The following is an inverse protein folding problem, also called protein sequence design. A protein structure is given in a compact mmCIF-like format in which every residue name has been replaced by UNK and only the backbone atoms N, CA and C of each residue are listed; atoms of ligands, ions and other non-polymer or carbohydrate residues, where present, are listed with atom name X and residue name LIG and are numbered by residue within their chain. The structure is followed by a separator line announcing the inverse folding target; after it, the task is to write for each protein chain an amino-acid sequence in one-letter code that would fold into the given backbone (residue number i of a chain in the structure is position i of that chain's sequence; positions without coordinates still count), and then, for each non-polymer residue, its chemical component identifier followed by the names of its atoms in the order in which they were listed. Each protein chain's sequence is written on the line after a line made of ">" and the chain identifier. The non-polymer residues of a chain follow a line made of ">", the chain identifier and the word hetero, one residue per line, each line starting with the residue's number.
data_IF_649658817461
#
_entry.id   IF_649658817461
#
_cell.length_a   1.000
_cell.length_b   1.000
_cell.length_c   1.000
_cell.angle_alpha   90.00
_cell.angle_beta   90.00
_cell.angle_gamma   90.00
#
_symmetry.space_group_name_H-M   'P 1'
#
loop_
_entity.id
_entity.type
_entity.pdbx_description
1 polymer ?
#
# COMPACT_ATOMS: atom_id res chain seq x y z
N UNK A 1 8.91 5.93 -16.06
CA UNK A 1 10.01 4.73 -16.88
C UNK A 1 10.93 5.38 -17.35
N UNK A 2 11.27 6.70 -18.05
CA UNK A 2 12.47 7.33 -18.45
C UNK A 2 13.19 7.70 -17.61
N UNK A 3 12.99 8.23 -16.65
CA UNK A 3 13.44 9.26 -15.18
C UNK A 3 14.05 7.71 -14.84
N UNK A 4 13.33 6.49 -14.37
CA UNK A 4 13.85 5.78 -13.86
C UNK A 4 15.14 4.65 -14.78
N UNK A 5 15.19 4.71 -15.91
CA UNK A 5 15.97 4.10 -16.92
C UNK A 5 17.29 5.15 -16.84
N UNK A 6 17.02 6.54 -17.17
CA UNK A 6 18.00 7.17 -17.44
C UNK A 6 18.92 7.73 -16.33
N UNK A 7 17.92 8.45 -15.61
CA UNK A 7 18.39 8.86 -14.34
C UNK A 7 18.52 7.64 -13.18
N UNK A 8 18.14 6.52 -12.58
CA UNK A 8 18.27 5.69 -12.23
C UNK A 8 19.08 4.53 -12.74
N UNK A 9 19.38 4.43 -13.48
CA UNK A 9 20.12 3.49 -14.39
C UNK A 9 19.43 2.23 -13.78
N UNK A 10 18.11 1.86 -13.63
CA UNK A 10 17.03 0.41 -13.44
C UNK A 10 16.69 0.05 -15.02
N UNK A 11 17.22 -1.19 -14.74
CA UNK A 11 17.32 -1.57 -16.20
C UNK A 11 15.63 -1.30 -16.42
N UNK A 12 15.10 -0.50 -17.67
CA UNK A 12 13.62 -0.42 -17.53
C UNK A 12 13.76 -0.47 -18.76
N UNK A 13 12.33 -1.28 -19.65
CA UNK A 13 12.55 -1.02 -21.45
C UNK A 13 11.53 0.71 -22.03
N UNK A 14 12.63 0.75 -23.06
CA UNK A 14 12.23 2.18 -23.93
C UNK A 14 10.92 2.03 -24.11
N UNK A 15 10.67 3.20 -23.86
CA UNK A 15 9.05 3.75 -24.05
C UNK A 15 9.36 4.17 -25.41
N UNK A 16 8.33 3.63 -26.81
CA UNK A 16 8.49 4.35 -27.97
C UNK A 16 7.42 5.33 -28.15
N UNK A 17 5.95 4.97 -27.80
CA UNK A 17 5.14 5.89 -27.36
C UNK A 17 3.95 5.37 -26.68
N UNK A 18 3.35 6.46 -26.06
CA UNK A 18 2.43 6.08 -25.09
C UNK A 18 0.90 7.41 -25.76
N UNK A 19 -0.16 6.94 -24.80
CA UNK A 19 -1.22 8.10 -24.92
C UNK A 19 -2.27 7.35 -23.56
N UNK A 20 -2.29 9.03 -22.97
CA UNK A 20 -3.36 8.73 -21.09
C UNK A 20 -4.48 9.50 -22.07
N UNK A 21 -4.82 9.73 -22.93
CA UNK A 21 -6.22 10.59 -23.90
C UNK A 21 -6.73 9.30 -25.04
N UNK A 22 -7.62 9.00 -24.28
CA UNK A 22 -8.29 7.77 -24.99
C UNK A 22 -9.17 8.61 -26.45
N UNK A 23 -9.93 9.91 -25.90
CA UNK A 23 -10.57 10.18 -26.79
C UNK A 23 -9.49 11.27 -27.88
N UNK A 24 -8.31 11.12 -27.68
CA UNK A 24 -7.88 12.46 -28.92
C UNK A 24 -6.86 11.41 -29.32
N UNK A 25 -6.77 9.90 -29.03
CA UNK A 25 -6.07 9.28 -29.99
C UNK A 25 -6.77 8.29 -31.47
N UNK A 26 -5.66 7.83 -31.81
CA UNK A 26 -7.02 6.51 -33.21
C UNK A 26 -7.02 5.50 -32.94
N UNK A 27 -6.34 4.91 -31.49
CA UNK A 27 -6.40 3.41 -30.80
C UNK A 27 -8.44 3.77 -30.30
N UNK A 28 -8.55 4.93 -29.67
CA UNK A 28 -9.46 5.01 -29.16
C UNK A 28 -9.43 4.86 -27.36
N UNK A 29 -7.91 4.11 -27.19
CA UNK A 29 -8.29 3.43 -25.73
C UNK A 29 -6.50 3.90 -24.99
N UNK A 30 -6.51 4.47 -23.69
CA UNK A 30 -5.31 4.51 -22.88
C UNK A 30 -3.97 3.44 -23.70
N UNK A 31 -2.62 3.61 -24.23
CA UNK A 31 -1.94 2.34 -24.36
C UNK A 31 -0.45 2.95 -24.01
N UNK A 32 0.62 2.00 -23.77
CA UNK A 32 1.74 2.36 -23.56
C UNK A 32 2.71 1.41 -24.73
N UNK A 33 3.15 1.87 -25.72
CA UNK A 33 4.30 0.73 -26.96
C UNK A 33 5.93 1.05 -25.91
N UNK A 34 6.24 -0.18 -25.69
CA UNK A 34 7.79 -0.32 -25.26
C UNK A 34 8.16 -1.38 -26.11
N UNK A 35 9.83 -1.22 -25.84
CA UNK A 35 10.80 -2.47 -25.72
C UNK A 35 10.13 -3.56 -25.62
N UNK A 36 10.23 -4.37 -26.22
CA UNK A 36 10.15 -5.96 -25.72
C UNK A 36 11.14 -6.10 -24.67
N UNK A 37 11.31 -6.32 -23.51
CA UNK A 37 12.03 -6.91 -22.59
C UNK A 37 13.08 -8.33 -22.84
N UNK A 38 14.26 -8.35 -23.22
CA UNK A 38 14.91 -9.40 -23.87
C UNK A 38 15.16 -9.95 -22.34
N UNK A 39 14.30 -11.52 -22.28
CA UNK A 39 14.64 -12.57 -21.60
C UNK A 39 13.75 -13.16 -20.99
N UNK A 40 13.46 -13.55 -19.98
CA UNK A 40 12.04 -14.30 -19.21
C UNK A 40 11.62 -13.86 -17.85
N UNK A 41 10.44 -14.01 -17.43
CA UNK A 41 9.97 -13.48 -16.31
C UNK A 41 10.78 -14.07 -15.06
N UNK A 42 11.20 -13.65 -13.77
CA UNK A 42 11.90 -14.33 -12.74
C UNK A 42 10.74 -15.28 -12.44
N UNK A 43 9.41 -15.18 -12.81
CA UNK A 43 8.67 -16.55 -12.04
C UNK A 43 8.94 -17.87 -12.90
N UNK A 44 8.68 -18.09 -14.05
CA UNK A 44 9.22 -18.94 -14.56
C UNK A 44 10.54 -19.79 -14.25
N UNK A 45 11.17 -19.28 -13.65
CA UNK A 45 12.89 -19.97 -13.15
C UNK A 45 12.44 -19.77 -11.59
N UNK A 46 12.04 -18.77 -10.75
CA UNK A 46 12.59 -18.67 -9.54
C UNK A 46 12.37 -19.80 -8.87
N UNK A 47 11.39 -20.97 -8.45
CA UNK A 47 10.88 -22.79 -7.81
C UNK A 47 12.31 -23.38 -8.12
N UNK A 48 12.74 -23.06 -9.30
CA UNK A 48 13.91 -24.14 -9.36
C UNK A 48 15.46 -23.41 -9.27
N UNK A 49 15.44 -22.43 -8.82
CA UNK A 49 16.75 -21.67 -8.09
C UNK A 49 16.87 -21.79 -7.50
N UNK A 50 18.16 -22.52 -6.86
CA UNK A 50 19.36 -22.37 -5.75
C UNK A 50 19.16 -21.37 -5.04
N UNK A 51 19.66 -21.77 -3.58
CA UNK A 51 19.44 -20.39 -2.52
C UNK A 51 20.35 -19.30 -3.09
N UNK A 52 21.81 -19.96 -3.35
CA UNK A 52 22.97 -18.69 -3.65
C UNK A 52 21.94 -17.79 -5.23
N UNK A 53 21.52 -18.76 -5.92
CA UNK A 53 21.16 -17.46 -7.07
C UNK A 53 19.78 -16.67 -6.67
N UNK A 54 19.08 -17.00 -6.01
CA UNK A 54 17.66 -16.31 -5.34
C UNK A 54 18.66 -15.06 -3.93
N UNK A 55 19.30 -15.48 -3.69
CA UNK A 55 20.23 -14.44 -2.95
C UNK A 55 21.41 -13.53 -3.98
N UNK A 56 21.73 -14.09 -5.10
CA UNK A 56 22.03 -12.88 -6.04
C UNK A 56 21.14 -11.83 -6.74
N UNK A 57 20.15 -12.38 -7.25
CA UNK A 57 18.79 -11.90 -7.52
C UNK A 57 18.77 -11.04 -6.26
N UNK A 58 18.24 -11.44 -4.96
CA UNK A 58 17.71 -10.34 -3.81
C UNK A 58 18.85 -9.27 -3.36
N UNK A 59 20.15 -9.22 -3.70
CA UNK A 59 21.45 -8.60 -3.93
C UNK A 59 21.19 -7.63 -4.82
N UNK A 60 21.05 -7.68 -6.14
CA UNK A 60 20.80 -6.85 -7.77
C UNK A 60 19.49 -6.15 -7.06
N UNK A 61 18.10 -6.90 -6.66
CA UNK A 61 17.23 -6.14 -6.39
C UNK A 61 17.45 -4.62 -5.33
N UNK A 62 17.86 -5.33 -3.85
CA UNK A 62 18.39 -4.48 -2.98
C UNK A 62 19.72 -3.50 -3.54
N UNK A 63 20.41 -3.40 -4.16
CA UNK A 63 20.71 -2.52 -5.42
C UNK A 63 20.23 -1.68 -5.81
N UNK A 64 19.33 -2.46 -6.35
CA UNK A 64 18.30 -0.59 -7.00
C UNK A 64 17.27 -0.13 -6.41
N UNK A 65 16.91 -0.74 -5.24
CA UNK A 65 16.33 0.25 -4.12
C UNK A 65 16.88 0.92 -3.13
N UNK A 66 18.58 0.40 -3.06
CA UNK A 66 19.56 1.44 -2.54
C UNK A 66 19.54 2.73 -3.67
N UNK A 67 19.95 2.82 -5.21
CA UNK A 67 19.90 3.45 -5.82
C UNK A 67 18.30 4.48 -5.66
N UNK A 68 17.69 3.86 -5.62
CA UNK A 68 15.88 4.67 -5.95
C UNK A 68 15.94 5.63 -4.81
N UNK A 69 16.36 4.81 -3.42
CA UNK A 69 16.58 5.87 -2.35
C UNK A 69 17.18 6.84 -1.71
N UNK A 70 18.57 6.23 -2.27
CA UNK A 70 19.58 7.60 -2.69
C UNK A 70 19.67 8.70 -3.46
N UNK A 71 18.19 8.81 -4.19
CA UNK A 71 17.54 10.04 -4.65
C UNK A 71 16.36 10.65 -4.33
N UNK A 72 16.23 11.88 -3.76
CA UNK A 72 15.31 12.48 -2.87
C UNK A 72 14.31 13.59 -3.49
N UNK A 73 13.07 13.67 -3.60
CA UNK A 73 12.54 15.13 -4.10
C UNK A 73 12.04 15.59 -3.29
N UNK A 74 11.54 16.82 -3.40
CA UNK A 74 11.40 17.86 -2.91
C UNK A 74 9.74 17.85 -2.27
N UNK A 75 9.01 17.42 -3.30
CA UNK A 75 7.54 17.51 -3.61
C UNK A 75 6.80 16.08 -3.22
N UNK A 76 6.13 16.08 -3.52
CA UNK A 76 5.21 14.92 -2.72
C UNK A 76 4.25 14.54 -3.98
N UNK A 77 3.87 13.44 -5.22
CA UNK A 77 3.08 12.98 -6.02
C UNK A 77 3.38 12.12 -6.53
N UNK A 78 3.05 12.11 -8.40
CA UNK A 78 3.72 11.41 -9.51
C UNK A 78 4.64 12.49 -10.09
N UNK A 79 5.59 11.46 -11.48
CA UNK A 79 6.45 12.02 -11.90
C UNK A 79 5.54 12.29 -13.27
N UNK A 80 5.78 13.75 -13.86
CA UNK A 80 4.97 13.92 -15.22
C UNK A 80 5.91 14.54 -16.08
N UNK A 81 5.92 14.06 -17.50
CA UNK A 81 6.58 14.84 -18.37
C UNK A 81 6.21 16.30 -17.88
N UNK A 82 6.87 17.59 -18.29
CA UNK A 82 7.13 19.14 -17.75
C UNK A 82 5.65 19.54 -19.00
N UNK A 83 5.55 18.82 -20.29
CA UNK A 83 4.73 19.30 -21.09
C UNK A 83 3.37 18.81 -20.57
N UNK A 84 3.07 18.36 -20.43
CA UNK A 84 2.06 16.95 -19.92
C UNK A 84 1.19 18.08 -18.62
N UNK A 85 2.01 19.20 -17.84
CA UNK A 85 1.05 19.57 -16.80
C UNK A 85 0.58 20.76 -16.98
N UNK A 86 -0.31 21.30 -17.52
CA UNK A 86 -0.94 22.60 -17.34
C UNK A 86 -0.28 23.88 -16.60
N UNK A 87 -0.39 24.59 -17.55
CA UNK A 87 0.41 25.89 -16.41
C UNK A 87 1.73 25.85 -15.87
N UNK A 88 2.61 24.96 -15.82
CA UNK A 88 3.47 24.61 -15.19
C UNK A 88 4.83 24.95 -15.55
N UNK A 89 5.65 25.99 -15.69
CA UNK A 89 6.96 26.38 -15.45
C UNK A 89 7.96 25.97 -14.81
N UNK A 90 7.52 24.54 -14.57
CA UNK A 90 8.12 24.07 -12.95
C UNK A 90 9.52 22.90 -13.45
N UNK A 91 10.75 22.95 -13.16
CA UNK A 91 11.36 21.73 -13.45
C UNK A 91 11.42 20.71 -12.46
N UNK A 92 11.40 19.33 -12.19
CA UNK A 92 11.85 18.95 -11.40
C UNK A 92 13.26 19.02 -10.72
N UNK A 93 13.03 19.31 -9.17
CA UNK A 93 13.90 19.44 -8.16
C UNK A 93 14.15 18.21 -7.81
N UNK A 94 15.06 17.60 -7.29
CA UNK A 94 15.65 16.44 -6.92
C UNK A 94 17.10 17.11 -6.73
N UNK A 95 17.72 15.81 -5.30
CA UNK A 95 18.83 15.73 -4.86
C UNK A 95 19.68 14.29 -5.55
N UNK A 96 20.65 13.72 -5.78
CA UNK A 96 21.05 13.10 -6.36
C UNK A 96 21.54 11.67 -5.00
N UNK A 97 22.09 10.92 -5.30
CA UNK A 97 23.10 9.84 -4.83
C UNK A 97 24.59 10.69 -4.13
N UNK A 98 24.45 11.48 -4.50
CA UNK A 98 26.35 12.33 -4.30
C UNK A 98 25.38 13.95 -3.04
N UNK A 99 24.16 14.01 -3.19
CA UNK A 99 23.69 14.80 -2.19
C UNK A 99 23.89 16.13 -3.13
N UNK A 100 23.68 16.09 -3.95
CA UNK A 100 23.54 17.43 -5.11
C UNK A 100 22.34 17.95 -5.74
N UNK A 101 22.10 18.81 -5.71
CA UNK A 101 20.82 19.19 -5.79
C UNK A 101 20.55 19.40 -7.67
N UNK A 102 19.81 18.64 -8.24
CA UNK A 102 19.72 18.71 -9.83
C UNK A 102 18.50 19.22 -10.19
N UNK A 103 18.34 19.93 -11.49
CA UNK A 103 17.35 20.37 -12.20
C UNK A 103 16.90 19.51 -13.72
N UNK A 104 15.81 18.89 -13.70
CA UNK A 104 15.35 18.05 -15.05
C UNK A 104 14.33 19.10 -15.60
N UNK A 105 14.73 19.79 -16.60
CA UNK A 105 13.62 20.49 -17.43
C UNK A 105 12.52 19.70 -17.60
N UNK A 106 13.27 18.57 -18.09
CA UNK A 106 11.98 17.46 -18.73
C UNK A 106 11.22 16.82 -18.05
N UNK A 107 11.00 16.90 -16.63
CA UNK A 107 10.05 16.47 -16.07
C UNK A 107 9.62 17.20 -14.65
N UNK A 108 8.41 17.36 -14.27
CA UNK A 108 7.50 18.08 -13.07
C UNK A 108 6.67 17.38 -12.40
N UNK A 109 6.83 17.48 -10.77
CA UNK A 109 5.85 16.77 -10.04
C UNK A 109 4.54 17.15 -10.07
N UNK A 110 3.47 16.33 -10.42
CA UNK A 110 1.84 16.60 -10.71
C UNK A 110 0.94 16.12 -9.50
N UNK A 111 -0.04 15.99 -10.04
CA UNK A 111 -0.91 15.54 -8.60
C UNK A 111 -0.34 13.54 -8.86
N UNK A 112 -0.70 13.00 -7.80
CA UNK A 112 -0.68 12.00 -7.11
C UNK A 112 -1.48 10.59 -8.45
N UNK A 113 -0.69 9.53 -8.96
CA UNK A 113 -1.52 8.31 -9.59
C UNK A 113 -1.75 7.24 -8.81
N UNK A 114 -1.46 7.54 -7.63
CA UNK A 114 -1.67 6.29 -6.49
C UNK A 114 -3.36 5.85 -6.74
N UNK A 115 -3.77 4.31 -6.35
CA UNK A 115 -5.22 4.12 -6.83
C UNK A 115 -5.92 4.71 -5.23
N UNK A 116 -4.91 5.05 -4.09
CA UNK A 116 -5.93 5.41 -3.29
C UNK A 116 -6.22 6.81 -3.65
N UNK A 117 -6.09 7.66 -4.61
CA UNK A 117 -6.63 8.91 -5.00
C UNK A 117 -7.60 8.64 -6.17
N UNK A 118 -7.80 7.93 -6.61
CA UNK A 118 -8.67 7.70 -7.78
C UNK A 118 -9.84 6.61 -7.32
N UNK A 119 -9.47 5.27 -6.92
CA UNK A 119 -10.26 4.14 -6.95
C UNK A 119 -11.78 4.58 -5.61
N UNK A 120 -12.39 3.68 -5.78
CA UNK A 120 -13.90 3.52 -4.83
C UNK A 120 -14.43 5.16 -4.75
N UNK A 121 -15.03 5.47 -6.07
CA UNK A 121 -15.56 6.65 -6.28
C UNK A 121 -15.04 7.94 -6.22
N UNK A 122 -13.14 7.70 -5.41
CA UNK A 122 -12.78 9.29 -5.37
C UNK A 122 -12.51 9.89 -6.48
N UNK A 123 -12.63 9.29 -7.63
CA UNK A 123 -12.41 10.31 -9.17
C UNK A 123 -13.61 11.24 -9.43
N UNK A 124 -15.02 11.11 -8.65
CA UNK A 124 -15.74 12.07 -9.02
C UNK A 124 -16.35 12.63 -8.06
N UNK A 125 -15.02 12.59 -6.63
CA UNK A 125 -15.01 13.75 -6.19
C UNK A 125 -13.79 15.20 -5.78
N UNK A 126 -14.70 16.40 -5.92
CA UNK A 126 -13.62 17.33 -6.28
C UNK A 126 -13.10 17.59 -5.08
N UNK A 127 -11.71 17.25 -5.30
CA UNK A 127 -10.53 17.43 -4.15
C UNK A 127 -9.10 17.76 -4.61
N UNK A 128 -8.48 18.58 -3.68
CA UNK A 128 -6.80 18.56 -4.51
C UNK A 128 -6.13 16.62 -4.26
N UNK A 129 -5.82 16.48 -5.62
CA UNK A 129 -5.66 15.05 -5.59
C UNK A 129 -4.08 15.10 -6.05
N UNK A 130 -3.29 16.17 -5.70
CA UNK A 130 -1.74 16.48 -5.63
C UNK A 130 -1.67 17.11 -4.15
N UNK A 131 -0.20 16.87 -3.56
CA UNK A 131 0.39 17.86 -2.42
C UNK A 131 0.72 19.26 -3.01
N UNK A 132 0.51 18.94 -3.95
CA UNK A 132 0.80 20.01 -4.96
C UNK A 132 0.14 21.72 -4.81
N UNK A 133 -1.18 21.67 -4.08
CA UNK A 133 -2.06 22.69 -4.29
C UNK A 133 -2.41 22.25 -2.36
N UNK A 134 -2.40 23.79 -1.69
CA UNK A 134 -2.93 23.72 -0.60
C UNK A 134 -4.63 23.64 -0.20
N UNK A 135 -5.04 22.84 0.29
CA UNK A 135 -6.67 22.31 0.41
C UNK A 135 -6.78 23.47 1.30
N UNK A 136 -6.24 24.52 1.44
CA UNK A 136 -7.33 26.09 2.34
C UNK A 136 -8.18 26.78 1.77
N UNK A 137 -9.60 26.44 1.65
CA UNK A 137 -10.02 27.41 1.27
C UNK A 137 -10.21 28.92 1.80
N UNK A 138 -9.81 30.10 1.54
CA UNK A 138 -9.74 31.51 1.97
C UNK A 138 -7.83 31.88 1.77
N UNK A 139 -6.96 31.02 1.49
CA UNK A 139 -5.79 31.73 1.69
C UNK A 139 -5.22 32.11 -0.27
N UNK A 140 -5.27 33.37 -0.14
CA UNK A 140 -4.94 34.11 -1.31
C UNK A 140 -3.01 33.48 -1.37
N UNK A 141 -2.87 33.28 -2.43
CA UNK A 141 -1.42 32.54 -3.24
C UNK A 141 -0.56 34.02 -2.92
N UNK A 142 0.57 33.84 -1.79
CA UNK A 142 1.49 34.84 -1.51
C UNK A 142 2.57 33.83 -2.46
N UNK A 143 3.26 34.49 -3.55
CA UNK A 143 4.32 34.28 -4.62
C UNK A 143 5.13 33.04 -4.18
N UNK A 144 5.25 32.52 -2.80
CA UNK A 144 6.06 31.49 -2.12
C UNK A 144 5.87 30.88 -1.22
N UNK A 145 4.41 30.30 -0.79
CA UNK A 145 4.11 29.01 -0.32
C UNK A 145 3.62 28.25 -1.12
N UNK A 146 4.02 27.36 -1.80
CA UNK A 146 3.55 26.59 -2.97
C UNK A 146 3.74 25.20 -2.29
N UNK A 147 3.22 24.12 -1.85
CA UNK A 147 3.31 22.65 -1.42
C UNK A 147 3.10 22.90 -0.11
N UNK A 148 2.49 22.10 0.48
CA UNK A 148 2.99 21.17 1.65
C UNK A 148 4.47 20.98 2.32
N UNK A 149 4.75 21.93 2.75
CA UNK A 149 6.15 21.70 2.96
C UNK A 149 6.53 20.90 4.20
N UNK A 150 5.60 20.34 4.25
CA UNK A 150 5.87 19.43 5.51
C UNK A 150 5.13 18.23 5.34
N UNK A 151 5.66 17.29 5.69
CA UNK A 151 5.22 15.27 5.73
C UNK A 151 3.87 15.52 6.37
N UNK A 152 4.15 16.54 8.08
CA UNK A 152 2.66 16.64 8.13
C UNK A 152 1.08 17.05 7.68
N UNK A 153 1.74 18.16 6.71
CA UNK A 153 0.68 18.46 5.63
C UNK A 153 0.20 18.02 4.64
N UNK A 154 1.16 16.63 4.12
CA UNK A 154 1.08 15.84 3.46
C UNK A 154 -0.33 14.98 4.07
N UNK A 155 0.19 14.18 5.29
CA UNK A 155 -0.78 13.44 5.39
C UNK A 155 -1.77 13.67 5.87
N UNK A 156 -2.08 15.61 6.45
CA UNK A 156 -2.95 15.86 6.77
C UNK A 156 -4.46 16.25 5.35
N UNK A 157 -3.47 16.26 4.31
CA UNK A 157 -4.63 16.35 3.19
C UNK A 157 -4.89 14.99 2.96
N UNK A 158 -4.32 13.59 2.78
CA UNK A 158 -4.87 12.55 2.58
C UNK A 158 -6.21 12.22 3.99
N UNK A 159 -6.22 13.09 5.04
CA UNK A 159 -7.45 12.57 5.73
C UNK A 159 -8.55 13.84 5.52
N UNK A 160 -8.02 14.97 5.17
CA UNK A 160 -8.94 16.08 4.58
C UNK A 160 -10.03 15.80 3.05
N UNK A 161 -8.95 14.57 2.39
CA UNK A 161 -9.39 13.64 1.17
C UNK A 161 -10.46 12.76 1.30
N UNK A 162 -10.17 12.03 2.75
CA UNK A 162 -11.17 11.06 2.97
C UNK A 162 -12.47 11.75 3.60
N UNK A 163 -12.21 12.62 4.61
CA UNK A 163 -13.67 13.88 4.68
C UNK A 163 -14.29 13.88 3.80
N UNK A 164 -14.15 14.31 2.93
CA UNK A 164 -14.13 15.24 1.63
C UNK A 164 -15.37 13.82 0.94
N UNK A 165 -14.70 12.68 0.47
CA UNK A 165 -15.30 11.88 -0.32
C UNK A 165 -16.38 11.15 0.78
N UNK A 166 -15.83 11.14 2.01
CA UNK A 166 -17.18 10.19 2.94
C UNK A 166 -18.43 11.09 2.90
N UNK A 167 -18.09 12.83 2.90
CA UNK A 167 -19.47 13.65 3.03
C UNK A 167 -19.98 13.43 1.56
N UNK A 168 -19.30 13.39 0.35
CA UNK A 168 -19.75 14.32 -0.89
C UNK A 168 -20.17 12.94 -2.07
N UNK A 169 -20.17 11.43 -1.39
CA UNK A 169 -20.35 10.52 -2.00
C UNK A 169 -21.68 10.04 -1.78
N UNK A 170 -22.60 10.15 -3.16
CA UNK A 170 -24.29 9.75 -2.48
C UNK A 170 -24.00 8.14 -1.68
N UNK A 171 -23.21 7.23 -2.01
CA UNK A 171 -23.35 5.90 -1.48
C UNK A 171 -22.21 5.33 -1.14
N UNK A 172 -21.28 5.04 0.36
CA UNK A 172 -20.08 4.72 0.78
C UNK A 172 -19.74 3.23 0.11
N UNK A 173 -18.66 3.46 -0.55
CA UNK A 173 -17.85 1.96 -0.90
C UNK A 173 -18.32 1.00 0.30
N UNK A 174 -18.45 -0.51 -0.44
CA UNK A 174 -18.29 -2.07 0.59
C UNK A 174 -17.00 -2.28 0.36
N UNK A 175 -17.27 -2.71 1.96
CA UNK A 175 -15.38 -3.41 1.42
C UNK A 175 -15.76 -4.87 1.10
N UNK A 176 -14.21 -5.33 0.28
CA UNK A 176 -14.65 -6.86 -0.87
C UNK A 176 -13.75 -7.34 0.22
N UNK A 177 -13.74 -7.23 2.04
CA UNK A 177 -12.95 -8.12 2.49
C UNK A 177 -14.32 -8.41 4.02
N UNK A 178 -15.30 -7.80 3.56
CA UNK A 178 -16.21 -7.94 4.89
C UNK A 178 -17.41 -7.87 4.23
N UNK A 179 -18.24 -9.03 5.14
CA UNK A 179 -19.86 -9.20 5.11
C UNK A 179 -20.25 -8.41 6.26
N UNK A 180 -21.75 -7.35 5.57
CA UNK A 180 -22.31 -6.46 6.51
C UNK A 180 -23.81 -7.42 6.64
N UNK A 181 -23.98 -8.05 8.04
CA UNK A 181 -25.18 -8.27 8.02
C UNK A 181 -25.72 -8.53 9.78
N UNK A 182 -27.04 -8.54 10.05
CA UNK A 182 -27.07 -8.73 11.31
C UNK A 182 -26.28 -9.55 11.98
N UNK A 183 -25.37 -8.90 13.27
CA UNK A 183 -24.60 -8.93 13.99
C UNK A 183 -23.22 -9.18 13.76
N UNK A 184 -22.86 -8.03 12.51
CA UNK A 184 -21.82 -8.12 11.83
C UNK A 184 -21.39 -6.08 12.00
N UNK A 185 -20.62 -5.49 12.11
CA UNK A 185 -20.26 -4.22 12.28
C UNK A 185 -21.15 -3.72 10.58
N UNK A 186 -21.77 -2.37 10.60
CA UNK A 186 -22.21 -1.79 9.76
C UNK A 186 -21.43 -0.45 9.63
N UNK A 187 -20.80 -0.21 8.69
CA UNK A 187 -20.09 1.01 8.60
C UNK A 187 -21.08 2.69 8.41
N UNK A 188 -20.94 3.49 9.11
CA UNK A 188 -21.31 4.84 8.90
C UNK A 188 -20.72 5.70 8.53
N UNK A 189 -21.32 6.76 7.79
CA UNK A 189 -20.49 7.95 7.61
C UNK A 189 -19.87 8.45 9.36
N UNK A 190 -20.52 8.98 9.94
CA UNK A 190 -20.64 9.23 11.15
C UNK A 190 -19.36 8.60 12.06
N UNK A 191 -19.09 7.33 11.73
CA UNK A 191 -17.88 6.84 12.52
C UNK A 191 -17.06 6.62 11.88
N UNK A 192 -16.42 6.69 10.57
CA UNK A 192 -15.39 7.06 9.62
C UNK A 192 -15.28 8.46 9.60
N UNK A 193 -15.75 9.50 9.91
CA UNK A 193 -15.30 11.04 10.26
C UNK A 193 -14.83 10.69 11.43
N UNK A 194 -15.90 10.10 12.50
CA UNK A 194 -14.73 10.19 13.87
C UNK A 194 -13.44 9.50 13.57
N UNK A 195 -13.60 8.64 13.17
CA UNK A 195 -11.53 8.20 12.97
C UNK A 195 -10.99 8.87 12.26
N UNK A 196 -11.29 9.61 11.39
CA UNK A 196 -10.71 10.36 10.05
C UNK A 196 -10.49 11.90 10.71
N UNK A 197 -11.25 11.87 12.17
CA UNK A 197 -10.99 13.25 13.15
C UNK A 197 -10.03 12.97 14.10
N UNK A 198 -10.04 11.83 14.58
CA UNK A 198 -9.00 10.94 15.31
C UNK A 198 -7.24 11.15 14.91
N UNK A 199 -7.52 10.54 13.67
CA UNK A 199 -6.12 10.41 12.51
C UNK A 199 -5.47 12.04 12.86
N UNK A 200 -6.29 12.85 11.94
CA UNK A 200 -6.01 14.45 11.62
C UNK A 200 -5.32 15.01 12.81
N UNK A 201 -6.23 14.61 13.93
CA UNK A 201 -5.44 15.26 15.55
C UNK A 201 -4.29 14.86 15.38
N UNK A 202 -4.22 13.52 15.51
CA UNK A 202 -2.64 12.26 16.06
C UNK A 202 -1.78 12.91 15.30
N UNK A 203 -1.91 12.85 13.75
CA UNK A 203 -0.52 12.94 12.71
C UNK A 203 0.16 13.24 13.15
N UNK A 204 0.44 14.30 13.32
CA UNK A 204 1.60 15.01 14.30
C UNK A 204 2.48 13.95 14.98
N UNK A 205 1.89 13.31 15.85
CA UNK A 205 2.98 12.30 16.75
C UNK A 205 2.82 11.15 16.14
N UNK A 206 2.51 10.35 15.43
CA UNK A 206 2.80 9.44 14.71
C UNK A 206 3.70 9.50 13.68
N UNK A 207 4.37 10.31 12.92
CA UNK A 207 5.04 10.56 12.39
C UNK A 207 6.49 10.40 12.87
N UNK A 208 7.50 9.72 12.27
CA UNK A 208 8.76 8.96 12.31
C UNK A 208 9.50 10.64 12.72
N UNK A 209 10.63 10.43 13.80
CA UNK A 209 11.34 11.58 13.38
C UNK A 209 12.24 11.75 12.88
N UNK A 210 13.13 10.47 12.64
CA UNK A 210 14.37 10.22 11.51
C UNK A 210 13.68 10.58 10.28
N UNK A 211 14.80 11.69 10.29
CA UNK A 211 14.24 12.47 8.44
C UNK A 211 15.05 11.72 7.79
N UNK A 212 15.55 10.86 7.97
CA UNK A 212 16.25 10.02 6.76
C UNK A 212 15.20 9.00 6.06
N UNK A 213 14.38 9.10 6.91
CA UNK A 213 12.90 7.91 6.41
C UNK A 213 11.52 8.79 6.02
N UNK A 214 11.69 9.99 6.25
CA UNK A 214 10.45 10.48 5.43
C UNK A 214 11.16 11.66 4.37
N UNK A 215 12.30 11.35 4.03
CA UNK A 215 12.31 11.78 2.33
C UNK A 215 11.86 10.93 1.44
N UNK A 216 11.38 12.21 0.09
CA UNK A 216 10.48 11.44 -0.41
C UNK A 216 11.32 11.01 -1.64
N UNK A 217 11.05 9.55 -2.30
CA UNK A 217 11.53 8.97 -3.10
C UNK A 217 10.45 8.21 -4.13
N UNK A 218 11.78 8.11 -5.34
CA UNK A 218 10.33 7.27 -6.17
C UNK A 218 10.71 5.67 -5.82
N UNK A 219 9.48 5.00 -5.98
CA UNK A 219 9.35 3.66 -5.83
C UNK A 219 8.65 2.51 -7.02
N UNK A 220 8.94 1.33 -6.86
CA UNK A 220 8.32 0.35 -7.16
C UNK A 220 7.56 0.07 -6.54
N UNK A 221 5.91 0.36 -6.23
CA UNK A 221 5.10 -0.43 -5.45
C UNK A 221 4.54 -2.01 -5.78
N UNK A 222 5.02 -2.67 -6.93
CA UNK A 222 4.42 -3.77 -7.54
C UNK A 222 5.88 -5.14 -8.05
N UNK A 223 6.70 -4.85 -6.83
CA UNK A 223 8.45 -5.21 -7.16
C UNK A 223 7.59 -6.92 -7.03
N UNK A 224 7.37 -7.86 -7.85
CA UNK A 224 6.58 -9.21 -7.46
C UNK A 224 7.52 -10.40 -8.77
N UNK A 225 7.72 -11.47 -8.92
CA UNK A 225 8.57 -12.12 -10.18
C UNK A 225 8.11 -11.92 -11.26
N UNK A 226 6.86 -11.48 -11.40
CA UNK A 226 6.40 -11.52 -13.01
C UNK A 226 6.87 -10.19 -13.54
N UNK A 227 7.22 -9.29 -12.67
CA UNK A 227 7.45 -7.80 -13.04
C UNK A 227 9.17 -7.77 -13.47
N UNK A 228 9.60 -8.52 -12.85
CA UNK A 228 11.16 -8.44 -13.13
C UNK A 228 11.64 -10.16 -13.92
N UNK A 229 12.58 -9.22 -15.19
CA UNK A 229 13.18 -10.35 -16.28
C UNK A 229 14.51 -10.31 -15.99
N UNK A 230 14.91 -11.61 -16.19
CA UNK A 230 16.19 -12.08 -16.43
C UNK A 230 16.47 -12.74 -17.42
N UNK A 231 18.23 -12.99 -17.35
CA UNK A 231 18.48 -13.38 -18.55
C UNK A 231 18.42 -14.74 -18.21
N UNK A 232 18.02 -15.60 -19.83
CA UNK A 232 17.96 -17.22 -19.83
C UNK A 232 18.79 -17.98 -19.51
N UNK A 233 19.86 -17.59 -20.44
CA UNK A 233 21.40 -18.28 -20.07
C UNK A 233 22.08 -18.00 -18.75
N UNK A 234 21.79 -16.77 -17.71
CA UNK A 234 22.14 -16.72 -16.80
C UNK A 234 20.97 -16.12 -15.83
N UNK A 235 20.39 -16.79 -15.10
CA UNK A 235 19.14 -16.17 -14.32
C UNK A 235 19.64 -15.63 -12.86
N UNK A 236 20.57 -15.46 -12.87
CA UNK A 236 20.77 -14.59 -11.73
C UNK A 236 21.30 -12.52 -12.35
N UNK A 237 21.23 -12.91 -13.54
CA UNK A 237 20.75 -11.40 -14.12
C UNK A 237 19.74 -10.86 -14.21
N UNK A 238 19.74 -9.44 -13.68
CA UNK A 238 18.03 -8.72 -14.37
C UNK A 238 18.37 -7.81 -15.40
N UNK A 239 17.82 -8.60 -16.33
CA UNK A 239 18.08 -7.41 -17.33
C UNK A 239 16.56 -6.47 -17.57
N UNK A 240 16.03 -7.02 -16.71
CA UNK A 240 14.48 -5.59 -17.20
C UNK A 240 13.63 -5.61 -16.00
N UNK A 241 13.08 -4.55 -15.43
CA UNK A 241 11.83 -4.32 -14.10
C UNK A 241 10.74 -3.64 -14.89
N UNK A 242 9.71 -4.14 -15.08
CA UNK A 242 8.59 -3.62 -15.76
C UNK A 242 7.06 -3.33 -15.26
N UNK A 243 6.29 -3.06 -15.28
CA UNK A 243 4.78 -2.05 -14.93
C UNK A 243 5.39 -1.27 -13.76
N UNK A 244 5.29 -0.06 -14.00
CA UNK A 244 5.95 1.28 -13.22
C UNK A 244 4.72 1.90 -13.23
N UNK A 245 3.09 1.35 -13.24
CA UNK A 245 1.91 1.94 -13.15
C UNK A 245 2.63 2.67 -11.28
N UNK A 246 1.32 3.30 -11.27
CA UNK A 246 1.11 3.86 -9.75
C UNK A 246 2.25 4.42 -8.95
N UNK A 247 3.60 4.56 -9.80
CA UNK A 247 4.52 4.86 -9.14
C UNK A 247 4.36 6.63 -8.51
N UNK A 248 4.38 6.31 -7.01
CA UNK A 248 4.23 7.61 -6.75
C UNK A 248 5.81 8.14 -5.77
N UNK A 249 5.59 9.36 -5.80
CA UNK A 249 7.17 10.11 -4.97
C UNK A 249 6.34 10.30 -3.81
N UNK A 250 6.82 9.41 -3.10
CA UNK A 250 6.22 9.35 -1.59
C UNK A 250 7.17 8.93 -0.32
N UNK A 251 7.21 9.67 0.86
CA UNK A 251 7.97 9.72 1.67
C UNK A 251 8.52 7.53 1.92
N UNK A 252 9.98 7.66 2.39
CA UNK A 252 10.70 6.23 2.27
C UNK A 252 9.70 5.58 3.36
N UNK A 253 9.34 5.90 4.39
CA UNK A 253 8.79 5.13 5.31
C UNK A 253 7.37 4.38 4.82
N UNK A 254 6.73 5.08 3.85
CA UNK A 254 5.49 5.17 3.19
C UNK A 254 6.32 3.95 2.41
N UNK A 255 6.71 3.62 1.43
CA UNK A 255 7.20 3.31 0.69
C UNK A 255 8.27 1.59 0.69
N UNK A 256 8.84 1.81 2.15
CA UNK A 256 9.76 0.57 2.41
C UNK A 256 9.22 -0.54 2.54
N UNK A 257 9.11 -2.03 1.86
CA UNK A 257 8.87 -3.15 1.92
C UNK A 257 9.32 -4.04 1.21
N UNK A 258 10.10 -4.96 1.87
CA UNK A 258 10.60 -6.13 1.46
C UNK A 258 9.80 -6.61 -0.53
N UNK A 259 10.62 -6.99 -1.08
CA UNK A 259 10.05 -7.66 -2.25
C UNK A 259 9.42 -8.65 -1.87
N UNK A 260 7.77 -8.85 -2.62
CA UNK A 260 7.03 -10.03 -2.55
C UNK A 260 7.54 -11.42 -2.14
N UNK A 261 8.53 -11.64 -3.24
CA UNK A 261 9.17 -12.83 -3.67
C UNK A 261 9.91 -13.34 -2.04
N UNK A 262 10.32 -12.64 -1.35
CA UNK A 262 11.00 -13.25 -0.47
C UNK A 262 9.98 -13.29 1.00
N UNK A 263 8.56 -12.98 0.78
CA UNK A 263 7.98 -13.29 1.94
C UNK A 263 8.22 -15.04 2.29
N UNK A 264 6.94 -14.86 3.45
CA UNK A 264 7.31 -16.56 3.33
C UNK A 264 5.73 -16.55 4.61
N UNK A 265 5.10 -17.51 4.33
CA UNK A 265 4.27 -17.86 5.95
C UNK A 265 5.11 -18.81 6.78
N UNK A 266 5.19 -17.88 7.81
CA UNK A 266 5.49 -18.54 9.06
C UNK A 266 5.62 -17.47 10.38
N UNK A 267 6.52 -17.13 11.09
CA UNK A 267 7.18 -16.39 12.35
C UNK A 267 7.54 -15.35 11.87
N UNK A 268 7.36 -13.73 12.03
CA UNK A 268 8.10 -12.83 11.02
C UNK A 268 9.77 -12.94 11.95
N UNK A 269 10.61 -12.59 11.35
CA UNK A 269 12.02 -12.74 11.59
C UNK A 269 12.04 -11.14 11.99
N UNK A 270 12.27 -11.63 13.47
CA UNK A 270 12.70 -10.37 14.17
C UNK A 270 14.15 -9.60 14.26
N UNK A 271 14.34 -8.14 13.77
CA UNK A 271 15.06 -7.60 13.53
C UNK A 271 16.35 -8.24 12.96
N UNK A 272 17.33 -8.40 12.77
CA UNK A 272 19.00 -8.99 12.30
C UNK A 272 18.89 -10.89 13.35
N UNK A 273 18.16 -11.11 13.64
CA UNK A 273 17.99 -12.57 14.16
C UNK A 273 18.49 -13.71 12.70
N UNK A 274 19.27 -14.37 13.43
CA UNK A 274 19.51 -15.57 12.94
C UNK A 274 18.37 -17.13 12.87
N UNK A 275 17.90 -16.92 11.60
CA UNK A 275 17.22 -18.08 11.41
C UNK A 275 17.77 -19.82 11.93
N UNK A 276 17.14 -19.96 12.49
CA UNK A 276 17.64 -21.66 13.01
C UNK A 276 16.15 -22.61 12.45
N UNK A 277 16.74 -23.79 12.64
CA UNK A 277 15.88 -25.26 12.32
C UNK A 277 15.34 -25.63 13.38
N UNK A 278 14.36 -26.39 13.88
CA UNK A 278 13.55 -26.97 14.82
C UNK A 278 15.09 -27.57 15.27
N UNK A 279 15.27 -27.66 16.71
CA UNK A 279 16.06 -28.46 17.06
C UNK A 279 15.63 -30.07 17.41
N UNK A 280 14.08 -30.70 16.95
CA UNK A 280 13.81 -31.65 16.65
C UNK A 280 13.35 -32.23 15.70
N UNK A 281 13.74 -31.52 15.11
CA UNK A 281 14.23 -31.95 13.17
C UNK A 281 14.19 -33.07 12.54
N UNK A 282 15.49 -33.81 13.55
CA UNK A 282 15.04 -35.04 13.09
C UNK A 282 14.25 -36.33 13.84
N UNK A 283 13.34 -36.04 14.68
CA UNK A 283 12.30 -36.63 15.11
C UNK A 283 10.94 -36.18 14.59
N UNK A 284 10.58 -35.13 13.70
CA UNK A 284 9.86 -34.98 12.38
C UNK A 284 9.65 -35.95 11.60
N UNK A 285 8.50 -36.07 11.24
CA UNK A 285 8.09 -36.78 9.69
C UNK A 285 9.01 -36.62 8.80
N UNK A 286 9.09 -37.48 7.53
CA UNK A 286 10.01 -36.66 6.51
C UNK A 286 9.14 -35.59 5.65
N UNK A 287 8.13 -35.10 5.65
CA UNK A 287 7.10 -34.05 4.80
C UNK A 287 6.92 -33.07 5.92
N UNK A 288 7.17 -32.93 7.63
CA UNK A 288 7.17 -31.98 8.72
C UNK A 288 8.72 -31.35 8.04
N UNK A 289 9.86 -32.35 8.19
CA UNK A 289 10.94 -32.01 7.71
C UNK A 289 11.14 -31.39 6.78
N UNK A 290 10.75 -31.63 5.72
CA UNK A 290 10.45 -30.82 4.17
C UNK A 290 10.26 -29.44 4.31
N UNK A 291 9.16 -29.16 4.90
CA UNK A 291 8.43 -28.38 5.42
C UNK A 291 9.27 -27.44 5.89
N UNK A 292 9.72 -27.77 7.44
CA UNK A 292 10.91 -26.79 8.02
C UNK A 292 12.24 -27.01 7.53
N UNK A 293 12.97 -27.36 6.41
CA UNK A 293 13.60 -27.44 5.56
C UNK A 293 13.23 -25.61 4.69
N UNK A 294 12.25 -25.72 4.08
CA UNK A 294 11.80 -24.74 3.14
C UNK A 294 10.99 -23.80 3.79
N UNK A 295 10.91 -23.64 4.70
CA UNK A 295 10.53 -22.31 5.93
C UNK A 295 12.11 -21.78 6.34
N UNK A 296 12.67 -22.49 6.83
CA UNK A 296 14.25 -22.44 7.01
C UNK A 296 14.79 -21.27 6.03
N UNK A 297 14.75 -22.08 4.82
CA UNK A 297 15.54 -21.55 3.40
C UNK A 297 14.97 -20.03 3.40
N UNK A 298 13.71 -20.02 3.41
CA UNK A 298 12.52 -18.89 2.84
C UNK A 298 13.12 -17.63 3.85
N UNK A 299 13.01 -18.09 5.14
CA UNK A 299 13.55 -16.72 6.52
C UNK A 299 14.67 -16.61 6.26
N UNK A 300 15.97 -17.90 6.07
CA UNK A 300 17.43 -17.14 5.93
C UNK A 300 17.52 -16.04 4.42
N UNK A 301 16.50 -16.34 3.80
CA UNK A 301 16.81 -15.26 2.54
C UNK A 301 16.51 -13.82 2.78
N UNK A 302 15.56 -14.12 3.36
CA UNK A 302 14.22 -12.84 4.15
C UNK A 302 15.39 -12.01 5.31
N UNK A 303 16.41 -12.79 6.11
CA UNK A 303 16.67 -12.32 7.07
C UNK A 303 18.37 -11.66 6.39
N UNK A 304 18.95 -12.35 5.18
CA UNK A 304 20.24 -11.96 4.58
C UNK A 304 19.86 -10.96 3.75
N UNK A 305 18.95 -10.84 3.39
CA UNK A 305 18.12 -9.47 2.66
C UNK A 305 18.45 -7.89 4.06
N UNK A 306 17.60 -8.41 4.86
CA UNK A 306 17.55 -7.29 5.87
C UNK A 306 18.74 -6.93 7.02
N UNK A 307 20.13 -8.17 6.36
CA UNK A 307 21.12 -7.92 7.27
C UNK A 307 22.03 -7.17 5.81
N UNK A 308 21.62 -7.77 4.43
CA UNK A 308 21.92 -6.66 3.09
C UNK A 308 21.50 -5.11 3.30
N UNK A 309 20.52 -4.98 4.24
CA UNK A 309 19.80 -3.27 3.95
C UNK A 309 20.72 -2.83 5.00
N UNK A 310 20.70 -3.37 6.06
CA UNK A 310 21.30 -2.69 7.54
C UNK A 310 22.53 -2.17 7.46
N UNK A 311 23.25 -2.86 6.56
CA UNK A 311 24.72 -2.02 5.69
C UNK A 311 24.67 -1.25 5.06
N UNK A 312 24.27 -1.47 3.88
CA UNK A 312 23.91 -1.07 2.58
C UNK A 312 22.67 0.17 2.61
N UNK A 313 22.08 0.24 2.61
CA UNK A 313 20.91 0.81 2.92
C UNK A 313 20.22 1.05 4.24
N UNK A 314 20.86 1.80 5.19
CA UNK A 314 20.91 1.99 6.55
C UNK A 314 19.58 2.60 6.65
N UNK A 315 18.82 3.75 5.89
CA UNK A 315 17.62 4.40 5.99
C UNK A 315 16.66 3.54 6.07
N UNK A 316 16.49 2.65 4.28
CA UNK A 316 15.48 1.69 4.29
C UNK A 316 15.02 0.62 5.24
N UNK A 317 16.61 0.22 5.87
CA UNK A 317 16.23 -0.60 6.98
C UNK A 317 15.92 0.00 8.54
N UNK A 318 15.74 0.72 8.70
CA UNK A 318 15.03 1.89 9.59
C UNK A 318 13.57 2.10 9.05
N UNK A 319 13.25 2.39 7.89
CA UNK A 319 12.44 2.72 7.41
C UNK A 319 10.96 1.41 7.51
N UNK A 320 12.07 0.08 7.35
CA UNK A 320 10.94 -1.45 7.56
C UNK A 320 10.66 -1.47 8.90
N UNK A 321 11.76 -0.84 9.70
CA UNK A 321 11.35 -1.21 10.95
C UNK A 321 10.21 -0.46 11.53
N UNK A 322 10.30 0.56 11.23
CA UNK A 322 9.13 1.56 11.32
C UNK A 322 7.53 1.17 10.87
N UNK A 323 7.76 0.36 9.84
CA UNK A 323 6.46 -0.31 9.37
C UNK A 323 6.05 -1.50 10.75
N UNK A 324 6.98 -2.00 11.42
CA UNK A 324 6.19 -2.59 12.59
C UNK A 324 5.60 -1.80 13.84
N UNK A 325 5.51 -0.70 13.78
CA UNK A 325 5.15 -0.05 14.43
C UNK A 325 3.67 0.36 14.80
N UNK A 326 2.94 0.27 15.58
CA UNK A 326 1.73 1.18 15.61
C UNK A 326 1.23 2.55 14.92
N UNK A 327 2.21 3.06 15.15
CA UNK A 327 2.08 4.55 14.29
C UNK A 327 2.32 4.25 12.69
N UNK A 328 2.72 3.01 12.07
CA UNK A 328 2.73 3.06 11.07
C UNK A 328 1.35 2.75 10.72
N UNK A 329 0.87 1.24 11.43
CA UNK A 329 -0.27 0.96 11.04
C UNK A 329 -1.60 1.94 10.97
N UNK A 330 -1.47 2.67 11.84
CA UNK A 330 -2.40 3.84 12.02
C UNK A 330 -2.03 5.07 10.96
N UNK A 331 -0.88 4.98 10.36
CA UNK A 331 -0.72 6.00 9.26
C UNK A 331 -1.18 5.55 7.88
N UNK A 332 -0.75 3.72 7.69
CA UNK A 332 -1.55 3.30 6.55
C UNK A 332 -3.10 2.82 6.75
N UNK A 333 -4.07 2.57 7.60
CA UNK A 333 -4.70 2.65 7.96
C UNK A 333 -5.65 3.76 7.52
N UNK A 334 -5.52 4.82 8.14
CA UNK A 334 -6.03 6.12 7.93
C UNK A 334 -6.02 6.71 6.11
N UNK A 335 -5.56 5.74 5.04
CA UNK A 335 -5.28 5.97 3.67
C UNK A 335 -6.95 5.22 3.41
N UNK A 336 -7.60 4.53 3.82
CA UNK A 336 -8.57 3.43 3.53
C UNK A 336 -9.83 3.56 4.47
N UNK A 337 -9.87 4.85 4.93
CA UNK A 337 -11.13 4.60 6.17
C UNK A 337 -12.29 5.03 5.61
N UNK A 338 -12.20 5.40 3.91
CA UNK A 338 -12.99 5.89 3.16
C UNK A 338 -14.09 4.31 2.99
N UNK A 339 -13.37 3.57 2.68
CA UNK A 339 -13.75 2.09 2.59
C UNK A 339 -13.52 0.94 3.33
N UNK A 340 -13.08 0.62 4.49
CA UNK A 340 -13.09 0.29 5.67
C UNK A 340 -12.45 0.54 6.61
N UNK A 341 -12.02 -0.17 7.68
CA UNK A 341 -11.30 -0.26 8.70
C UNK A 341 -11.50 0.84 9.79
N UNK A 342 -12.66 1.58 9.83
CA UNK A 342 -12.95 2.55 10.65
C UNK A 342 -12.97 1.86 12.24
N UNK A 343 -13.71 0.91 12.40
CA UNK A 343 -13.79 0.15 13.73
C UNK A 343 -12.48 -0.14 14.41
N UNK A 344 -11.82 -1.04 13.35
CA UNK A 344 -9.94 -1.00 13.79
C UNK A 344 -9.49 -0.20 14.22
N UNK A 345 -9.56 0.85 13.53
CA UNK A 345 -8.78 2.04 13.99
C UNK A 345 -9.35 2.85 14.99
N UNK A 346 -10.59 3.08 15.35
CA UNK A 346 -11.00 3.71 16.44
C UNK A 346 -10.27 2.59 18.06
N UNK A 347 -10.20 1.23 17.95
CA UNK A 347 -10.12 1.00 18.49
C UNK A 347 -8.09 0.49 19.11
N UNK A 348 -7.83 0.88 17.81
CA UNK A 348 -6.24 0.98 17.86
C UNK A 348 -6.29 2.69 18.82
N UNK A 349 -6.64 3.45 18.35
CA UNK A 349 -6.79 4.94 19.02
C UNK A 349 -7.20 4.66 20.69
N UNK A 350 -8.08 3.95 21.14
CA UNK A 350 -8.05 3.71 22.65
C UNK A 350 -7.16 2.97 23.19
N UNK A 351 -6.04 2.00 22.42
CA UNK A 351 -5.32 1.12 23.12
C UNK A 351 -3.84 1.88 23.19
N UNK A 352 -4.02 3.07 22.10
CA UNK A 352 -2.38 3.95 21.77
C UNK A 352 -2.42 4.62 23.23
N UNK A 353 -4.22 4.80 23.58
CA UNK A 353 -3.28 5.93 25.41
C UNK A 353 -2.83 4.99 26.20
N UNK A 354 -2.60 3.70 26.07
CA UNK A 354 -1.87 2.91 27.09
C UNK A 354 -0.31 3.01 26.53
N UNK A 355 0.33 3.11 25.40
CA UNK A 355 1.46 3.38 25.10
C UNK A 355 2.08 4.68 24.60
N UNK A 356 1.30 5.96 24.79
CA UNK A 356 0.82 7.38 24.16
C UNK A 356 2.48 8.02 24.37
N UNK A 357 2.75 7.98 25.78
CA UNK A 357 4.28 8.47 25.94
C UNK A 357 5.54 8.23 25.42
N UNK A 358 4.97 6.87 25.25
CA UNK A 358 6.26 6.30 23.88
C UNK A 358 6.82 6.55 22.56
N UNK A 359 5.39 7.27 21.66
CA UNK A 359 5.41 7.80 20.54
C UNK A 359 6.39 8.79 20.14
N UNK A 360 6.96 8.41 19.03
CA UNK A 360 8.52 9.38 18.59
C UNK A 360 8.03 10.80 19.07
N UNK A 361 6.46 11.03 18.30
CA UNK A 361 6.24 12.39 18.14
C UNK A 361 5.54 13.27 19.53
N UNK A 362 5.38 12.32 20.25
CA UNK A 362 5.30 12.49 21.65
C UNK A 362 6.91 13.05 22.62
N UNK A 363 7.74 11.75 22.39
CA UNK A 363 8.97 12.31 23.54
C UNK A 363 9.47 12.79 22.90
N UNK A 364 9.39 13.45 21.75
CA UNK A 364 10.07 15.26 21.34
C UNK A 364 8.94 16.29 21.94
N UNK A 365 7.99 16.54 21.80
CA UNK A 365 7.34 17.37 22.15
C UNK A 365 6.65 17.86 23.53
N UNK A 366 7.58 17.35 24.58
CA UNK A 366 7.12 17.50 25.58
C UNK A 366 6.13 16.67 27.22
N UNK A 367 5.80 15.62 26.43
CA UNK A 367 4.62 14.50 27.22
C UNK A 367 3.61 15.74 27.06
N UNK A 368 3.36 15.87 25.52
CA UNK A 368 1.89 16.69 24.76
C UNK A 368 0.69 15.18 25.57
N UNK A 369 -0.47 16.16 26.43
CA UNK A 369 -1.22 14.74 26.98
C UNK A 369 -1.88 13.89 25.75
N UNK A 370 -2.52 12.69 26.07
CA UNK A 370 -3.34 11.99 25.15
C UNK A 370 -4.31 12.89 25.06
N UNK A 371 -4.79 12.98 23.32
CA UNK A 371 -5.69 14.01 23.38
C UNK A 371 -7.01 13.74 23.21
N UNK A 372 -7.70 12.57 23.90
CA UNK A 372 -8.75 12.24 23.50
C UNK A 372 -9.27 11.44 24.79
N UNK A 373 -10.72 11.54 25.48
CA UNK A 373 -11.87 11.25 26.48
C UNK A 373 -12.38 9.78 25.51
N UNK A 374 -12.20 8.93 26.19
CA UNK A 374 -13.70 7.73 25.70
C UNK A 374 -14.54 7.88 27.25
N UNK A 375 -15.48 7.44 27.23
CA UNK A 375 -16.55 7.22 28.17
C UNK A 375 -16.43 5.38 28.33
N UNK A 376 -16.80 4.72 29.47
CA UNK A 376 -17.07 3.65 29.48
C UNK A 376 -18.38 2.80 28.49
N UNK A 377 -18.98 3.40 28.08
CA UNK A 377 -20.07 3.27 27.33
C UNK A 377 -19.52 3.23 26.04
N UNK A 378 -18.71 4.51 25.21
CA UNK A 378 -17.56 4.47 23.56
C UNK A 378 -16.76 3.14 23.90
N UNK A 379 -16.20 2.86 24.92
CA UNK A 379 -14.89 1.71 24.90
C UNK A 379 -15.69 0.80 24.34
N UNK A 380 -16.88 0.30 25.25
CA UNK A 380 -18.17 -0.72 24.83
C UNK A 380 -18.49 -1.17 23.77
N UNK A 381 -19.11 0.16 23.10
CA UNK A 381 -19.52 0.35 21.42
C UNK A 381 -18.48 0.03 20.42
N UNK A 382 -17.06 0.51 20.74
CA UNK A 382 -15.66 0.47 19.49
C UNK A 382 -16.09 -1.08 19.81
N UNK A 383 -15.27 -1.85 21.52
CA UNK A 383 -15.11 -2.92 21.58
C UNK A 383 -16.01 -4.31 20.13
N UNK A 384 -18.00 -3.33 20.99
CA UNK A 384 -18.67 -4.34 19.74
C UNK A 384 -18.50 -4.20 18.46
N UNK A 385 -18.05 -2.80 17.62
CA UNK A 385 -17.64 -2.54 16.51
C UNK A 385 -16.92 -3.31 15.83
N UNK A 386 -15.63 -3.32 16.69
CA UNK A 386 -14.07 -4.59 16.29
C UNK A 386 -14.92 -5.91 16.16
N UNK A 387 -15.64 -6.25 17.16
CA UNK A 387 -16.26 -8.13 17.40
C UNK A 387 -16.64 -8.17 16.22
N UNK A 388 -18.15 -7.33 16.04
CA UNK A 388 -18.80 -6.66 14.29
C UNK A 388 -17.89 -7.56 13.24
N UNK A 389 -16.53 -6.78 13.05
CA UNK A 389 -16.05 -6.46 11.99
C UNK A 389 -15.41 -7.83 11.73
N UNK A 390 -15.01 -8.06 12.92
CA UNK A 390 -14.20 -9.55 12.64
C UNK A 390 -14.93 -10.89 12.46
N UNK A 391 -16.08 -10.67 12.84
CA UNK A 391 -17.16 -11.81 12.54
C UNK A 391 -18.08 -11.37 11.15
N UNK A 392 -17.77 -10.36 10.19
CA UNK A 392 -18.41 -10.24 9.13
C UNK A 392 -17.06 -10.39 8.23
N UNK A 393 -15.59 -10.27 8.69
CA UNK A 393 -14.44 -10.87 7.69
C UNK A 393 -14.42 -12.56 7.65
N UNK A 394 -14.61 -12.89 9.24
CA UNK A 394 -14.58 -14.62 9.17
C UNK A 394 -15.92 -14.79 8.10
N UNK A 395 -16.92 -14.60 7.55
CA UNK A 395 -17.93 -14.69 7.00
C UNK A 395 -17.54 -14.68 5.62
N UNK A 396 -16.95 -13.92 5.30
CA UNK A 396 -16.45 -13.53 4.07
C UNK A 396 -15.26 -14.57 3.50
N UNK A 397 -14.28 -14.99 4.30
CA UNK A 397 -13.28 -15.85 4.79
C UNK A 397 -14.24 -17.21 4.31
N UNK A 398 -15.11 -17.73 4.67
CA UNK A 398 -16.25 -18.73 4.15
C UNK A 398 -16.81 -18.94 3.00
N UNK A 399 -17.14 -17.68 2.76
CA UNK A 399 -17.47 -17.31 1.07
C UNK A 399 -16.15 -17.87 0.35
N UNK A 400 -15.31 -16.81 0.72
CA UNK A 400 -14.17 -16.93 -0.32
C UNK A 400 -13.31 -18.89 -0.12
N UNK A 401 -13.51 -19.27 0.91
CA UNK A 401 -13.01 -20.78 0.78
C UNK A 401 -14.03 -21.98 0.28
N UNK A 402 -15.39 -21.49 -0.09
CA UNK A 402 -16.28 -22.22 -0.85
C UNK A 402 -16.19 -22.06 -2.13
N UNK A 403 -15.80 -20.52 -2.76
CA UNK A 403 -15.99 -20.17 -3.86
C UNK A 403 -14.71 -20.70 -4.46
N UNK A 404 -13.53 -20.74 -3.68
CA UNK A 404 -11.93 -21.03 -4.09
C UNK A 404 -11.29 -20.38 -5.25
N UNK A 405 -11.26 -20.96 -6.27
CA UNK A 405 -10.73 -20.32 -7.45
C UNK A 405 -11.77 -19.34 -8.54
N UNK A 406 -13.06 -19.38 -7.94
CA UNK A 406 -14.18 -18.43 -8.63
C UNK A 406 -14.10 -17.00 -7.52
N UNK A 407 -13.53 -17.46 -6.24
CA UNK A 407 -13.52 -16.21 -6.17
C UNK A 407 -12.65 -15.06 -6.36
N UNK A 408 -13.19 -13.63 -7.01
CA UNK A 408 -12.79 -12.65 -7.34
C UNK A 408 -11.64 -11.83 -6.62
N UNK A 409 -10.55 -12.11 -6.25
CA UNK A 409 -9.66 -11.95 -5.09
C UNK A 409 -9.17 -10.63 -6.42
N UNK A 410 -9.15 -9.37 -5.67
CA UNK A 410 -8.97 -8.21 -6.14
C UNK A 410 -10.16 -7.71 -6.90
N UNK A 411 -11.33 -7.84 -7.25
CA UNK A 411 -12.33 -7.87 -8.28
C UNK A 411 -12.17 -8.29 -9.58
N UNK A 412 -11.61 -9.02 -9.75
CA UNK A 412 -10.76 -9.49 -11.30
C UNK A 412 -11.30 -10.84 -11.00
N UNK A 413 -11.83 -11.91 -12.41
CA UNK A 413 -11.75 -13.13 -12.85
C UNK A 413 -10.88 -13.24 -13.73
N UNK A 414 -10.72 -14.63 -14.55
CA UNK A 414 -10.06 -14.55 -15.88
C UNK A 414 -11.83 -14.38 -16.49
N UNK A 415 -11.44 -13.98 -17.87
CA UNK A 415 -12.66 -13.71 -18.80
C UNK A 415 -13.99 -14.90 -19.19
N UNK A 416 -12.87 -16.20 -19.66
CA UNK A 416 -13.75 -17.31 -19.63
C UNK A 416 -14.14 -18.04 -18.32
N UNK A 417 -14.02 -17.39 -17.01
CA UNK A 417 -14.67 -17.44 -15.28
C UNK A 417 -15.74 -17.00 -15.60
N UNK A 418 -15.87 -15.57 -16.06
CA UNK A 418 -16.64 -14.74 -15.35
C UNK A 418 -18.07 -15.05 -15.19
N UNK A 419 -18.91 -15.55 -16.04
CA UNK A 419 -20.10 -16.27 -15.98
C UNK A 419 -20.32 -17.10 -14.98
N UNK A 420 -19.64 -18.10 -14.56
CA UNK A 420 -19.31 -19.22 -13.71
C UNK A 420 -19.04 -18.33 -12.27
N UNK A 421 -18.17 -17.76 -12.51
CA UNK A 421 -17.82 -16.80 -11.19
C UNK A 421 -19.05 -15.72 -10.67
N UNK A 422 -20.02 -15.41 -11.61
CA UNK A 422 -20.85 -14.60 -11.23
C UNK A 422 -22.10 -15.71 -10.82
N UNK A 423 -22.65 -16.69 -11.20
CA UNK A 423 -23.71 -17.30 -10.83
C UNK A 423 -23.16 -18.21 -9.51
N UNK A 424 -21.76 -18.10 -9.24
CA UNK A 424 -21.29 -18.97 -7.87
C UNK A 424 -21.69 -18.11 -6.63
N UNK A 425 -21.59 -16.82 -6.86
CA UNK A 425 -21.57 -15.03 -6.33
C UNK A 425 -22.98 -15.04 -6.13
N UNK A 426 -23.53 -15.77 -6.74
CA UNK A 426 -25.42 -15.33 -6.61
C UNK A 426 -25.82 -16.58 -5.83
N UNK A 427 -25.47 -17.80 -5.65
CA UNK A 427 -26.18 -19.31 -5.14
C UNK A 427 -25.46 -19.19 -3.62
N UNK A 428 -24.08 -18.52 -3.57
CA UNK A 428 -23.80 -18.09 -2.00
C UNK A 428 -24.39 -16.95 -1.38
N UNK A 429 -24.75 -16.34 -2.25
CA UNK A 429 -25.51 -14.98 -1.67
C UNK A 429 -26.80 -15.47 -0.68
N UNK A 430 -27.65 -16.11 -1.76
CA UNK A 430 -28.47 -16.73 -1.28
C UNK A 430 -28.45 -18.08 -0.27
N UNK A 431 -27.65 -18.49 0.00
CA UNK A 431 -27.03 -19.73 0.69
C UNK A 431 -26.69 -18.80 2.32
N UNK A 432 -26.26 -18.01 2.13
CA UNK A 432 -25.69 -16.91 3.61
C UNK A 432 -27.05 -16.41 3.85
N UNK A 433 -27.69 -15.65 3.16
CA UNK A 433 -29.02 -15.23 3.54
C UNK A 433 -30.08 -16.10 3.96
N UNK A 434 -29.70 -17.65 3.67
CA UNK A 434 -30.87 -18.51 3.96
C UNK A 434 -30.44 -19.43 5.52
N UNK A 435 -29.11 -19.23 5.46
CA UNK A 435 -28.55 -19.83 6.48
C UNK A 435 -28.14 -18.87 8.06
N UNK A 436 -28.35 -17.77 8.09
CA UNK A 436 -28.23 -16.23 8.78
C UNK A 436 -29.03 -15.52 9.27
N UNK A 437 -30.30 -15.41 8.04
CA UNK A 437 -31.34 -14.54 7.96
C UNK A 437 -32.39 -15.20 8.97
N UNK A 438 -33.06 -14.76 10.04
CA UNK A 438 -33.97 -14.69 11.35
C UNK A 438 -35.09 -14.92 10.66
N UNK A 439 -34.93 -13.50 9.87
CA UNK A 439 -36.76 -12.91 9.78
C UNK A 439 -36.38 -12.13 8.26
N UNK A 440 -37.23 -11.45 7.85
CA UNK A 440 -37.55 -10.95 6.14
C UNK A 440 -36.75 -9.67 6.07
N UNK A 441 -36.57 -8.92 7.83
CA UNK A 441 -35.53 -7.93 7.53
C UNK A 441 -34.00 -8.23 7.98
N UNK A 442 -33.76 -9.11 8.44
CA UNK A 442 -32.37 -10.09 8.22
C UNK A 442 -32.25 -10.33 6.85
N UNK A 443 -32.85 -10.60 6.16
CA UNK A 443 -32.70 -10.78 4.55
C UNK A 443 -32.49 -9.73 4.51
N UNK A 444 -33.36 -8.61 4.05
CA UNK A 444 -33.22 -7.13 3.78
C UNK A 444 -31.58 -6.81 4.11
N UNK A 445 -30.90 -6.57 5.80
CA UNK A 445 -29.40 -6.25 5.63
C UNK A 445 -28.52 -7.05 4.49
N UNK A 446 -29.06 -8.32 5.06
CA UNK A 446 -27.84 -8.80 4.15
C UNK A 446 -27.52 -8.84 2.52
N UNK A 447 -28.77 -8.82 1.93
CA UNK A 447 -28.97 -7.98 0.65
C UNK A 447 -28.55 -7.14 0.58
N UNK A 448 -28.55 -5.83 1.08
CA UNK A 448 -28.13 -4.42 1.28
C UNK A 448 -26.33 -4.76 1.35
N UNK A 449 -25.87 -5.79 2.07
CA UNK A 449 -24.67 -5.36 2.42
C UNK A 449 -23.90 -6.62 2.42
N UNK A 450 -24.31 -7.22 0.72
CA UNK A 450 -23.74 -8.06 0.07
C UNK A 450 -22.49 -7.12 -1.22
N UNK A 451 -21.37 -7.36 -1.19
CA UNK A 451 -20.23 -6.21 -1.49
C UNK A 451 -20.27 -6.74 -3.24
N UNK A 452 -21.04 -7.66 -3.63
CA UNK A 452 -20.61 -8.19 -4.93
C UNK A 452 -21.66 -7.78 -5.70
N UNK A 453 -22.69 -7.08 -5.52
CA UNK A 453 -24.36 -6.38 -6.26
C UNK A 453 -23.72 -5.33 -6.83
N UNK A 454 -24.02 -4.83 -7.82
CA UNK A 454 -23.52 -3.62 -8.68
C UNK A 454 -24.61 -2.83 -8.30
#
# INVERSE_FOLDING_TARGET
>A
MEFVRVTLGTPVPKVHAWSSRAQKNVVGVEYIIMEKVPGVQLDFVWAGMGIEDRLTIAKAIARYQKTWTSFSFKKLGSLYYAEDLDGHNQSLLYTDCHGVTMTDPRFAVGPSTGRDFSDDGRVAVDFDRGPCKTCIPNLTPTTDTILGNTLEEYQSAIGHREIACVRSLPRLPRSPVTLCGPGTYRPTREKKLKAIQCYLTMIKYLLPNDQSIQSSCLWHDDLHVENIFVNPEDPTEVVGIIDWQSTELAPLFYHARQPYFLDYDGPPTLGLERPRLPENLAQLDPAAQRQAKALYLKRSLSALYKTLLHRQNPPFYRALAFRETTSFDLILLARNLLVDGEATYLAQVVELEKIWAELPGVCTRRAAPFPFQFSDEERAEIQADVSGALRGIEAMREVQKTLGELFPERGIVREEQYEEARDALRQIKEQVIETFARDESDRGVWREGWPFDD
#
